data_IF_148106267873
#
_entry.id   IF_148106267873
#
_cell.length_a   1.000
_cell.length_b   1.000
_cell.length_c   1.000
_cell.angle_alpha   90.00
_cell.angle_beta   90.00
_cell.angle_gamma   90.00
#
_symmetry.space_group_name_H-M   'P 1'
#
loop_
_entity.id
_entity.type
_entity.pdbx_description
1 polymer ?
#
# COMPACT_ATOMS: atom_id res chain seq x y z
N UNK A 1 14.23 -4.17 38.97
CA UNK A 1 15.33 -3.59 37.67
C UNK A 1 15.05 -4.53 36.88
N UNK A 2 14.79 -4.04 35.74
CA UNK A 2 15.06 -4.53 34.40
C UNK A 2 15.71 -4.00 33.25
N UNK A 3 16.76 -4.05 33.34
CA UNK A 3 17.52 -3.58 31.92
C UNK A 3 16.87 -4.44 30.80
N UNK A 4 16.34 -3.18 30.04
CA UNK A 4 15.95 -3.41 28.70
C UNK A 4 17.48 -2.59 28.14
N UNK A 5 18.05 -2.94 27.09
CA UNK A 5 19.14 -2.22 26.50
C UNK A 5 18.77 -2.57 24.88
N UNK A 6 18.63 -1.61 23.77
CA UNK A 6 18.11 -1.93 22.60
C UNK A 6 19.17 -0.53 22.14
N UNK A 7 20.05 -0.68 20.89
CA UNK A 7 20.69 0.10 20.30
C UNK A 7 19.93 -0.33 18.71
N UNK A 8 19.50 0.52 18.41
CA UNK A 8 19.07 0.58 16.65
C UNK A 8 19.02 1.92 15.88
N UNK A 9 19.66 2.21 14.99
CA UNK A 9 19.69 3.05 14.39
C UNK A 9 18.07 2.81 13.15
N UNK A 10 17.29 4.11 13.46
CA UNK A 10 16.55 3.90 12.68
C UNK A 10 15.60 4.72 11.70
N UNK A 11 15.20 5.01 11.16
CA UNK A 11 14.59 5.78 9.63
C UNK A 11 14.13 6.50 10.06
N UNK A 12 13.16 8.04 9.66
CA UNK A 12 12.06 8.73 10.41
C UNK A 12 10.73 8.28 9.57
N UNK A 13 11.15 7.39 8.95
CA UNK A 13 9.47 6.87 8.19
C UNK A 13 9.08 5.71 8.77
N UNK A 14 9.55 5.08 9.44
CA UNK A 14 9.11 4.18 10.67
C UNK A 14 7.45 4.53 11.67
N UNK A 15 6.54 4.01 11.46
CA UNK A 15 5.40 3.83 12.35
C UNK A 15 5.69 2.92 13.11
N UNK A 16 6.23 2.47 14.29
CA UNK A 16 6.10 1.68 15.18
C UNK A 16 4.63 1.12 16.07
N UNK A 17 4.16 -0.11 15.81
CA UNK A 17 3.00 -0.50 16.07
C UNK A 17 3.54 -1.36 17.65
N UNK A 18 3.26 -1.20 18.62
CA UNK A 18 3.19 -1.75 19.88
C UNK A 18 2.19 -2.34 20.19
N UNK A 19 2.35 -3.44 20.32
CA UNK A 19 1.03 -4.51 20.93
C UNK A 19 1.54 -4.86 22.52
N UNK A 20 0.97 -4.19 23.65
CA UNK A 20 1.17 -4.75 24.67
C UNK A 20 0.06 -5.20 24.95
N UNK A 21 -0.24 -6.67 25.21
CA UNK A 21 -0.90 -7.39 25.86
C UNK A 21 -1.25 -7.43 27.62
N UNK A 22 -1.11 -6.38 28.06
CA UNK A 22 -1.59 -6.19 29.47
C UNK A 22 -1.55 -4.39 30.28
N UNK A 23 -2.44 -4.70 30.98
CA UNK A 23 -2.92 -3.29 31.41
C UNK A 23 -1.23 -2.63 32.07
N UNK A 24 -0.79 -1.37 31.54
CA UNK A 24 0.25 -0.61 32.04
C UNK A 24 0.03 0.51 32.84
N UNK A 25 0.25 0.05 34.25
CA UNK A 25 0.29 1.18 35.00
C UNK A 25 0.95 2.70 34.47
N UNK A 26 0.11 3.67 35.35
CA UNK A 26 0.42 4.86 35.37
C UNK A 26 2.03 5.37 35.29
N UNK A 27 2.92 4.83 35.87
CA UNK A 27 4.14 4.69 35.90
C UNK A 27 5.12 4.51 34.40
N UNK A 28 4.48 3.60 33.51
CA UNK A 28 5.22 3.11 32.29
C UNK A 28 4.51 4.38 31.64
N UNK A 29 3.35 4.50 31.50
CA UNK A 29 2.85 5.71 30.49
C UNK A 29 3.37 7.15 30.73
N UNK A 30 3.88 7.21 32.03
CA UNK A 30 4.85 8.83 32.45
C UNK A 30 6.27 8.61 31.75
N UNK A 31 6.85 7.44 31.50
CA UNK A 31 7.92 7.09 30.95
C UNK A 31 7.69 7.14 29.55
N UNK A 32 6.53 6.84 29.06
CA UNK A 32 6.44 7.10 27.28
C UNK A 32 6.49 8.65 27.33
N UNK A 33 5.79 9.05 27.90
CA UNK A 33 5.32 10.69 28.08
C UNK A 33 7.07 11.69 27.90
N UNK A 34 7.77 11.30 28.64
CA UNK A 34 8.76 11.65 28.64
C UNK A 34 9.68 11.74 27.75
N UNK A 35 9.85 10.70 26.73
CA UNK A 35 10.49 9.92 26.33
C UNK A 35 9.95 10.57 24.63
N UNK A 36 8.65 10.52 24.40
CA UNK A 36 8.37 11.15 23.18
C UNK A 36 9.11 11.75 22.01
N UNK A 37 9.36 12.86 22.71
CA UNK A 37 10.70 14.20 22.38
C UNK A 37 11.37 13.17 21.47
N UNK A 38 12.01 12.21 22.48
CA UNK A 38 13.51 11.71 21.84
C UNK A 38 13.31 10.59 21.00
N UNK A 39 12.42 10.26 20.50
CA UNK A 39 12.01 9.06 19.39
C UNK A 39 11.10 9.85 18.26
N UNK A 40 11.26 10.86 18.32
CA UNK A 40 10.40 11.63 17.70
C UNK A 40 9.15 11.83 16.61
N UNK A 41 8.16 11.56 17.61
CA UNK A 41 6.37 11.38 17.66
C UNK A 41 6.14 13.13 18.18
N UNK A 42 5.46 13.34 17.38
CA UNK A 42 4.83 15.11 17.94
C UNK A 42 3.26 15.26 17.94
N UNK A 43 3.14 15.64 19.46
CA UNK A 43 1.92 16.05 19.62
C UNK A 43 1.33 17.38 19.12
N UNK A 44 -0.05 17.03 18.57
CA UNK A 44 -0.31 18.20 17.85
C UNK A 44 -0.90 19.54 18.73
N UNK A 45 -0.60 20.39 18.55
CA UNK A 45 -1.26 21.61 19.50
C UNK A 45 -3.10 21.81 19.29
N UNK A 46 -3.51 21.36 20.28
CA UNK A 46 -5.24 21.44 19.98
C UNK A 46 -5.62 19.95 21.04
N UNK A 47 -4.93 19.32 21.57
CA UNK A 47 -5.24 18.18 22.35
C UNK A 47 -6.14 18.45 23.46
N UNK A 48 -7.39 18.11 23.76
CA UNK A 48 -7.92 17.99 25.19
C UNK A 48 -8.18 16.41 25.28
N UNK A 49 -7.70 16.53 26.85
CA UNK A 49 -7.82 14.90 27.39
C UNK A 49 -9.07 15.39 28.47
N UNK A 50 -10.26 14.54 28.02
CA UNK A 50 -11.02 14.05 28.86
C UNK A 50 -10.95 12.67 29.28
N UNK A 51 -10.45 12.14 30.61
CA UNK A 51 -9.99 10.74 30.65
C UNK A 51 -11.04 9.73 30.17
N UNK A 52 -11.00 8.04 29.46
CA UNK A 52 -11.31 7.02 29.08
C UNK A 52 -13.13 7.31 29.06
N UNK A 53 -13.06 8.39 27.87
CA UNK A 53 -13.82 7.72 26.91
C UNK A 53 -13.65 8.74 25.65
N UNK A 54 -13.32 8.01 24.39
CA UNK A 54 -13.63 8.26 22.60
C UNK A 54 -12.89 9.81 22.40
N UNK A 55 -11.43 9.80 22.52
CA UNK A 55 -11.00 11.18 21.90
C UNK A 55 -9.71 10.83 21.41
N UNK A 56 -9.27 10.00 20.96
CA UNK A 56 -8.20 9.49 19.83
C UNK A 56 -8.41 8.51 19.08
N UNK A 57 -9.48 7.87 18.83
CA UNK A 57 -10.30 7.03 18.23
C UNK A 57 -11.05 6.92 16.84
N UNK A 58 -12.10 7.98 17.20
CA UNK A 58 -13.14 8.57 15.99
C UNK A 58 -12.07 8.72 14.17
N UNK A 59 -11.42 9.52 14.14
CA UNK A 59 -10.29 9.66 12.83
C UNK A 59 -9.48 8.40 12.43
N UNK A 60 -9.51 7.20 13.21
CA UNK A 60 -8.80 5.72 13.15
C UNK A 60 -9.94 4.95 13.76
N UNK A 61 -10.72 5.07 13.83
CA UNK A 61 -11.71 3.48 13.84
C UNK A 61 -11.28 2.70 12.73
N UNK A 62 -10.53 1.78 12.76
CA UNK A 62 -10.40 1.07 11.93
C UNK A 62 -11.25 -0.06 11.75
N UNK A 63 -12.00 -0.19 10.57
CA UNK A 63 -13.34 -0.97 10.22
C UNK A 63 -12.28 -2.03 9.56
N UNK A 64 -13.47 -3.00 9.94
CA UNK A 64 -12.85 -4.75 10.12
C UNK A 64 -14.02 -5.39 10.06
N UNK A 65 -13.57 -6.31 8.90
CA UNK A 65 -14.35 -7.60 8.56
C UNK A 65 -14.42 -8.63 9.68
N UNK A 66 -15.02 -9.74 8.96
CA UNK A 66 -15.40 -10.25 9.57
C UNK A 66 -14.07 -12.10 9.61
N UNK A 67 -14.96 -13.34 8.63
CA UNK A 67 -14.31 -14.36 8.87
C UNK A 67 -14.51 -15.01 7.00
N UNK A 68 -15.74 -14.17 6.46
CA UNK A 68 -16.19 -14.38 5.24
C UNK A 68 -16.06 -13.21 4.15
N UNK A 69 -16.38 -13.22 3.10
CA UNK A 69 -16.15 -11.93 2.20
C UNK A 69 -17.00 -10.87 2.61
N UNK A 70 -16.79 -10.00 2.66
CA UNK A 70 -16.73 -8.69 3.23
C UNK A 70 -16.72 -7.50 2.41
N UNK A 71 -17.94 -6.45 2.31
CA UNK A 71 -17.45 -5.28 1.57
C UNK A 71 -17.37 -4.28 2.82
N UNK A 72 -15.70 -3.60 2.70
CA UNK A 72 -15.69 -2.53 3.48
C UNK A 72 -15.57 -0.87 2.62
N UNK A 73 -16.01 -0.17 2.96
CA UNK A 73 -15.90 1.10 2.37
C UNK A 73 -15.53 2.15 3.29
N UNK A 74 -14.81 3.21 3.15
CA UNK A 74 -14.27 4.51 3.84
C UNK A 74 -15.05 5.28 3.61
N UNK A 75 -14.37 6.78 4.21
CA UNK A 75 -15.12 7.77 3.91
C UNK A 75 -13.79 8.57 3.05
N UNK A 76 -14.78 9.84 2.58
CA UNK A 76 -13.64 10.64 1.89
C UNK A 76 -12.42 11.42 2.92
N UNK A 77 -11.93 10.93 4.00
CA UNK A 77 -11.31 11.06 5.05
C UNK A 77 -10.00 9.51 4.97
N UNK A 78 -9.16 10.12 5.83
CA UNK A 78 -7.99 9.11 5.92
C UNK A 78 -8.70 7.68 6.41
N UNK A 79 -8.70 6.42 6.07
CA UNK A 79 -9.19 5.34 6.62
C UNK A 79 -8.28 4.51 6.75
N UNK A 80 -8.47 2.74 7.94
CA UNK A 80 -7.91 2.09 7.99
C UNK A 80 -8.95 0.93 7.91
N UNK A 81 -9.08 0.45 6.51
CA UNK A 81 -9.71 -0.81 5.88
C UNK A 81 -8.95 -1.97 6.43
N UNK A 82 -9.69 -3.09 7.22
CA UNK A 82 -8.99 -4.38 7.39
C UNK A 82 -10.04 -5.99 7.07
N UNK A 83 -10.10 -6.46 5.82
CA UNK A 83 -10.68 -7.24 5.39
C UNK A 83 -10.90 -8.52 6.47
N UNK A 84 -9.63 -9.14 6.55
CA UNK A 84 -9.36 -10.50 6.91
C UNK A 84 -9.53 -11.63 6.75
N UNK A 85 -10.48 -12.30 6.39
CA UNK A 85 -10.43 -13.38 5.78
C UNK A 85 -11.49 -13.56 5.10
N UNK A 86 -11.56 -14.29 3.97
CA UNK A 86 -12.94 -14.58 3.02
C UNK A 86 -12.22 -13.37 1.56
N UNK A 87 -12.97 -13.36 0.68
CA UNK A 87 -13.12 -12.88 -0.53
C UNK A 87 -13.42 -11.53 -0.59
N UNK A 88 -12.60 -10.52 0.27
CA UNK A 88 -13.00 -8.72 1.00
C UNK A 88 -13.08 -7.63 -0.75
N UNK A 89 -13.84 -7.12 -0.48
CA UNK A 89 -13.67 -5.64 -1.41
C UNK A 89 -14.03 -4.52 0.04
N UNK A 90 -12.43 -4.08 -0.60
CA UNK A 90 -12.11 -2.66 0.01
C UNK A 90 -12.13 -1.32 -0.43
N UNK A 91 -12.86 -0.73 -0.24
CA UNK A 91 -12.81 0.43 -0.86
C UNK A 91 -12.64 2.15 0.11
N UNK A 92 -11.32 2.46 -0.34
CA UNK A 92 -10.82 3.86 0.73
C UNK A 92 -11.66 5.00 0.49
N UNK A 93 -12.10 5.64 -0.89
CA UNK A 93 -12.26 6.59 -1.53
C UNK A 93 -11.94 7.66 -2.19
N UNK A 94 -11.87 8.31 -0.80
CA UNK A 94 -11.03 9.48 -0.64
C UNK A 94 -9.74 10.03 0.41
N UNK A 95 -9.13 10.60 0.34
CA UNK A 95 -8.15 10.69 1.76
C UNK A 95 -6.56 9.82 1.36
N UNK A 96 -5.78 9.51 2.43
CA UNK A 96 -4.52 8.97 2.38
C UNK A 96 -5.17 7.53 3.74
N UNK A 97 -5.34 6.79 2.57
CA UNK A 97 -5.70 5.17 2.83
C UNK A 97 -5.11 4.41 3.18
N UNK A 98 -5.45 3.19 4.47
CA UNK A 98 -4.67 1.84 4.27
C UNK A 98 -5.45 1.12 4.43
N UNK A 99 -5.03 0.14 3.71
CA UNK A 99 -5.92 -0.97 2.96
C UNK A 99 -5.54 -2.58 3.25
N UNK A 100 -6.26 -3.48 3.87
CA UNK A 100 -5.25 -4.86 4.36
C UNK A 100 -6.80 -6.00 3.86
N UNK A 101 -6.34 -6.80 3.20
CA UNK A 101 -7.06 -7.44 2.34
C UNK A 101 -7.21 -8.86 3.69
N UNK A 102 -5.66 -9.39 3.77
CA UNK A 102 -5.70 -10.32 4.76
C UNK A 102 -5.63 -11.84 3.55
N UNK A 103 -6.84 -12.47 4.17
CA UNK A 103 -6.58 -13.87 3.55
C UNK A 103 -7.83 -14.20 2.48
N UNK A 104 -7.77 -14.07 1.23
CA UNK A 104 -8.47 -14.56 0.37
C UNK A 104 -8.45 -14.00 -0.92
N UNK A 105 -9.49 -14.20 -1.76
CA UNK A 105 -8.77 -13.32 -2.81
C UNK A 105 -9.64 -11.78 -2.86
N UNK A 106 -8.79 -10.92 -2.46
CA UNK A 106 -9.15 -9.86 -2.73
C UNK A 106 -9.36 -8.56 -3.59
N UNK A 107 -10.45 -7.47 -3.32
CA UNK A 107 -10.45 -6.44 -4.17
C UNK A 107 -9.77 -4.94 -3.23
N UNK A 108 -8.78 -4.34 -4.00
CA UNK A 108 -8.40 -3.23 -3.14
C UNK A 108 -8.45 -2.28 -3.96
N UNK A 109 -9.05 -0.64 -3.56
CA UNK A 109 -8.87 0.47 -3.97
C UNK A 109 -8.70 1.58 -3.16
N UNK A 110 -7.66 2.27 -3.03
CA UNK A 110 -7.33 3.30 -2.62
C UNK A 110 -8.50 4.72 -2.92
N UNK A 111 -8.52 4.47 -3.91
CA UNK A 111 -9.02 5.64 -4.42
C UNK A 111 -8.71 7.59 -4.66
N UNK A 112 -8.55 8.12 -4.07
CA UNK A 112 -7.95 9.40 -3.97
C UNK A 112 -6.85 10.36 -3.06
N UNK A 113 -5.75 10.30 -3.05
CA UNK A 113 -4.91 9.85 -1.63
C UNK A 113 -3.61 9.67 -2.18
N UNK A 114 -2.65 9.49 -0.78
CA UNK A 114 -1.58 8.65 -1.31
C UNK A 114 -2.18 7.74 -0.43
N UNK A 115 -2.13 6.07 -1.20
CA UNK A 115 -2.84 5.39 -0.46
C UNK A 115 -1.84 4.09 0.03
N UNK A 116 -2.05 3.10 1.18
CA UNK A 116 -1.41 1.79 1.16
C UNK A 116 -1.80 0.72 1.28
N UNK A 117 -1.77 -0.04 0.32
CA UNK A 117 -2.89 -1.41 -0.09
C UNK A 117 -2.01 -2.59 0.29
N UNK A 118 -2.23 -3.48 1.15
CA UNK A 118 -1.47 -4.70 0.94
C UNK A 118 -2.51 -5.90 0.67
N UNK A 119 -2.09 -6.87 0.16
CA UNK A 119 -3.31 -7.68 -0.61
C UNK A 119 -2.98 -8.94 0.44
N UNK A 120 -2.02 -9.44 1.17
CA UNK A 120 -2.07 -10.43 2.18
C UNK A 120 -1.53 -11.78 1.19
N UNK A 121 -2.92 -12.60 1.61
CA UNK A 121 -2.98 -14.35 0.44
C UNK A 121 -3.71 -14.57 -0.02
N UNK A 122 -3.38 -14.76 -1.05
CA UNK A 122 -4.07 -15.46 -2.19
C UNK A 122 -3.99 -14.73 -3.46
N UNK A 123 -5.42 -14.31 -4.37
CA UNK A 123 -4.78 -13.90 -5.40
C UNK A 123 -5.93 -12.27 -5.56
N UNK A 124 -5.05 -11.41 -5.24
CA UNK A 124 -5.23 -10.39 -4.74
C UNK A 124 -5.41 -9.31 -6.19
N UNK A 125 -6.57 -8.53 -6.28
CA UNK A 125 -5.98 -6.87 -7.42
C UNK A 125 -6.18 -5.80 -6.35
N UNK A 126 -5.59 -5.39 -6.87
CA UNK A 126 -5.02 -3.96 -6.10
C UNK A 126 -4.92 -2.81 -7.47
N UNK A 127 -5.31 -1.86 -6.64
CA UNK A 127 -5.54 -0.39 -7.61
C UNK A 127 -5.81 1.04 -6.41
N UNK A 128 -4.51 1.32 -6.86
CA UNK A 128 -3.96 2.45 -5.55
C UNK A 128 -5.31 3.54 -6.13
N UNK A 129 -5.03 4.39 -7.50
CA UNK A 129 -5.86 5.61 -7.67
C UNK A 129 -5.33 6.41 -8.12
N UNK A 130 -5.87 7.62 -7.55
CA UNK A 130 -5.13 9.05 -7.73
C UNK A 130 -4.15 9.16 -6.53
N UNK A 131 -2.73 9.18 -6.68
CA UNK A 131 -2.07 9.73 -5.56
C UNK A 131 -0.92 9.19 -5.77
N UNK A 132 0.35 9.16 -5.09
CA UNK A 132 1.08 8.52 -5.16
C UNK A 132 1.21 6.99 -3.99
N UNK A 133 0.50 6.12 -5.02
CA UNK A 133 0.16 5.16 -4.22
C UNK A 133 1.49 3.76 -3.95
N UNK A 134 1.01 2.87 -2.48
CA UNK A 134 2.02 1.79 -2.54
C UNK A 134 1.41 0.67 -2.63
N UNK A 135 1.70 -0.22 -3.38
CA UNK A 135 1.40 -1.71 -3.09
C UNK A 135 2.06 -2.90 -3.10
N UNK A 136 1.78 -3.51 -1.94
CA UNK A 136 1.86 -5.14 -1.80
C UNK A 136 0.96 -5.61 -1.78
N UNK A 137 0.98 -6.74 -3.15
CA UNK A 137 0.36 -7.82 -3.05
C UNK A 137 0.29 -9.00 -2.07
N UNK A 138 1.57 -9.10 -1.46
CA UNK A 138 1.51 -10.61 -0.48
C UNK A 138 1.79 -11.85 -1.19
N UNK A 139 1.14 -12.68 -0.45
CA UNK A 139 1.79 -14.03 -1.18
C UNK A 139 0.42 -14.96 -2.31
N UNK A 140 1.27 -15.18 -3.51
CA UNK A 140 -0.25 -15.61 -4.67
C UNK A 140 -0.01 -14.58 -5.57
N UNK A 141 -0.60 -14.98 -6.86
CA UNK A 141 -0.66 -14.29 -8.04
C UNK A 141 -1.52 -13.34 -8.33
N UNK A 142 -0.71 -12.26 -7.93
CA UNK A 142 -1.37 -10.61 -7.92
C UNK A 142 -1.67 -10.37 -8.95
N UNK A 143 -2.84 -8.86 -8.80
CA UNK A 143 -2.90 -7.77 -10.04
C UNK A 143 -2.65 -6.64 -9.48
N UNK A 144 -2.13 -5.91 -10.22
CA UNK A 144 -1.57 -4.32 -10.13
C UNK A 144 -2.27 -3.56 -11.19
N UNK A 145 -3.20 -2.93 -11.19
CA UNK A 145 -3.97 -2.40 -11.92
C UNK A 145 -3.65 -0.79 -11.61
N UNK A 146 -3.27 0.07 -13.14
CA UNK A 146 -3.04 0.99 -12.76
C UNK A 146 -4.32 1.79 -13.95
N UNK A 147 -5.09 2.83 -13.78
CA UNK A 147 -6.08 3.87 -14.63
C UNK A 147 -5.41 4.49 -15.45
N UNK A 148 -6.37 5.04 -16.09
CA UNK A 148 -5.73 5.66 -17.04
C UNK A 148 -5.66 6.60 -16.78
N UNK A 149 -4.67 7.78 -18.11
CA UNK A 149 -3.99 8.44 -18.01
C UNK A 149 -4.21 9.68 -17.00
N UNK A 150 -2.93 10.18 -16.13
CA UNK A 150 -3.34 11.33 -15.19
C UNK A 150 -4.35 10.81 -14.10
N UNK A 151 -4.30 9.91 -13.67
CA UNK A 151 -5.27 9.46 -12.47
C UNK A 151 -4.15 8.62 -11.59
N UNK A 152 -3.04 7.80 -12.02
CA UNK A 152 -1.93 7.21 -11.22
C UNK A 152 -1.20 7.26 -10.43
N UNK A 153 -0.95 8.98 -10.66
CA UNK A 153 0.57 9.24 -10.24
C UNK A 153 1.91 8.83 -10.22
N UNK A 154 2.11 8.63 -8.72
CA UNK A 154 3.55 7.77 -9.04
C UNK A 154 3.61 6.63 -8.04
N UNK A 155 3.10 5.43 -8.58
CA UNK A 155 3.00 4.49 -7.90
C UNK A 155 4.37 3.42 -7.41
N UNK A 156 4.56 2.48 -6.57
CA UNK A 156 5.55 2.09 -6.01
C UNK A 156 4.57 0.30 -5.87
N UNK A 157 5.16 -0.81 -6.59
CA UNK A 157 5.13 -1.78 -6.40
C UNK A 157 6.04 -2.36 -5.78
N UNK A 158 5.94 -3.06 -4.05
CA UNK A 158 7.69 -3.67 -3.42
C UNK A 158 7.64 -4.84 -3.64
N UNK A 159 6.89 -5.83 -3.79
CA UNK A 159 6.59 -7.64 -3.67
C UNK A 159 6.85 -8.07 -5.25
N UNK A 160 6.46 -7.14 -6.03
CA UNK A 160 6.24 -7.89 -7.65
C UNK A 160 7.31 -9.39 -8.10
N UNK A 161 8.03 -9.76 -7.24
CA UNK A 161 8.76 -10.94 -7.61
C UNK A 161 8.43 -11.78 -6.50
N UNK A 162 7.26 -11.64 -5.19
CA UNK A 162 7.81 -12.34 -3.97
C UNK A 162 6.24 -13.26 -4.09
N UNK A 163 5.83 -13.31 -5.29
CA UNK A 163 4.58 -14.08 -5.71
C UNK A 163 4.22 -14.95 -6.75
N UNK A 164 3.73 -16.10 -6.40
CA UNK A 164 3.53 -17.28 -8.08
C UNK A 164 3.32 -16.23 -9.38
N UNK A 165 3.40 -14.84 -9.55
CA UNK A 165 3.57 -15.11 -10.92
C UNK A 165 2.67 -13.85 -10.89
N UNK A 166 3.14 -12.23 -10.42
CA UNK A 166 2.19 -11.18 -10.39
C UNK A 166 2.04 -10.64 -11.66
N UNK A 167 1.26 -9.66 -12.19
CA UNK A 167 1.21 -9.11 -13.21
C UNK A 167 0.25 -7.35 -12.83
N UNK A 168 1.19 -6.51 -14.14
CA UNK A 168 1.09 -5.20 -14.24
C UNK A 168 -0.50 -5.07 -14.99
N UNK A 169 -1.60 -4.58 -15.11
CA UNK A 169 -2.29 -4.08 -15.80
C UNK A 169 -2.56 -3.10 -15.72
N UNK A 170 -2.46 -2.36 -17.08
CA UNK A 170 -2.54 -0.85 -17.27
C UNK A 170 -3.66 -0.77 -18.20
N UNK A 171 -4.55 0.20 -17.65
CA UNK A 171 -5.38 0.78 -18.77
C UNK A 171 -4.90 1.08 -20.04
N UNK A 172 -6.05 0.94 -21.23
CA UNK A 172 -5.64 1.00 -22.91
C UNK A 172 -4.91 2.07 -22.98
N UNK A 173 -4.90 3.09 -22.55
CA UNK A 173 -4.29 4.36 -22.84
C UNK A 173 -3.16 4.19 -22.55
N UNK A 174 -2.48 3.73 -21.93
CA UNK A 174 -1.04 3.54 -21.73
C UNK A 174 -0.03 2.57 -22.66
N UNK A 175 -1.32 2.00 -24.34
CA UNK A 175 -0.62 1.16 -24.81
C UNK A 175 0.55 1.54 -25.89
N UNK A 176 0.89 2.65 -25.85
CA UNK A 176 1.84 2.83 -26.68
C UNK A 176 3.05 3.02 -25.27
N UNK A 177 2.62 3.62 -24.02
CA UNK A 177 4.05 3.46 -23.15
C UNK A 177 4.49 1.85 -22.49
N UNK A 178 3.57 1.53 -22.59
CA UNK A 178 4.16 0.26 -22.20
C UNK A 178 4.48 -0.72 -23.56
N UNK A 179 4.46 0.02 -25.03
CA UNK A 179 4.68 -0.39 -26.11
C UNK A 179 4.05 -1.40 -26.73
N UNK A 180 3.01 -1.96 -26.83
CA UNK A 180 2.13 -2.18 -27.67
C UNK A 180 1.79 -0.89 -29.05
N UNK A 181 2.57 -1.04 -29.80
CA UNK A 181 2.73 -0.45 -31.15
C UNK A 181 1.76 -0.96 -32.34
N UNK A 182 1.46 -2.05 -31.64
CA UNK A 182 0.37 -2.60 -33.16
C UNK A 182 -0.66 -2.56 -32.74
N UNK A 183 -1.52 -2.21 -31.43
CA UNK A 183 -2.87 -2.00 -31.15
C UNK A 183 -3.86 -3.60 -30.98
N UNK A 184 -2.78 -4.11 -30.68
CA UNK A 184 -3.90 -5.53 -30.44
C UNK A 184 -3.55 -6.67 -29.09
N UNK A 185 -3.23 -5.45 -28.90
CA UNK A 185 -3.21 -5.39 -26.68
C UNK A 185 -2.38 -6.72 -26.50
N UNK A 186 -1.36 -7.01 -27.40
CA UNK A 186 -0.59 -7.53 -26.78
C UNK A 186 0.89 -7.25 -26.40
N UNK A 187 2.04 -6.29 -25.16
CA UNK A 187 2.85 -5.97 -25.10
C UNK A 187 4.06 -7.29 -24.99
N UNK A 188 4.96 -7.15 -25.98
CA UNK A 188 5.80 -8.05 -26.17
C UNK A 188 7.30 -7.90 -25.34
N UNK A 189 8.18 -9.22 -25.22
CA UNK A 189 9.26 -9.06 -23.86
C UNK A 189 10.13 -7.74 -24.46
N UNK A 190 10.60 -7.34 -25.83
CA UNK A 190 10.94 -6.21 -25.88
C UNK A 190 10.66 -5.21 -26.07
N UNK A 191 9.61 -4.79 -26.22
CA UNK A 191 8.50 -2.93 -25.80
C UNK A 191 9.09 -2.96 -24.32
N UNK A 192 8.66 -3.82 -23.32
CA UNK A 192 8.76 -3.82 -21.86
C UNK A 192 10.13 -3.67 -21.19
N UNK A 193 10.90 -3.86 -22.59
CA UNK A 193 12.64 -3.75 -21.72
C UNK A 193 13.26 -2.34 -22.07
N UNK A 194 12.33 -2.26 -23.36
CA UNK A 194 12.30 -0.41 -23.88
C UNK A 194 11.63 0.80 -22.56
N UNK A 195 10.55 -0.15 -21.88
CA UNK A 195 9.63 1.12 -21.27
C UNK A 195 10.06 1.11 -19.88
N UNK A 196 11.00 0.05 -18.95
CA UNK A 196 11.37 0.03 -18.19
C UNK A 196 12.49 0.25 -17.91
N UNK A 197 13.14 1.50 -17.14
CA UNK A 197 14.41 1.92 -17.00
C UNK A 197 14.71 1.52 -15.75
N UNK A 198 15.91 0.56 -15.18
CA UNK A 198 16.65 0.15 -13.75
C UNK A 198 17.33 1.61 -13.70
N UNK A 199 17.25 1.46 -12.45
CA UNK A 199 17.14 3.00 -11.68
C UNK A 199 17.35 2.46 -9.94
N UNK A 200 18.66 2.81 -9.32
CA UNK A 200 19.27 2.30 -7.84
C UNK A 200 18.71 0.90 -7.57
N UNK A 201 18.33 -0.05 -8.34
CA UNK A 201 17.95 -1.24 -7.91
C UNK A 201 16.69 -1.43 -8.33
N UNK A 202 15.53 -0.75 -8.38
CA UNK A 202 14.23 -1.06 -9.06
C UNK A 202 14.58 -0.81 -10.72
N UNK A 203 13.15 -0.87 -11.06
CA UNK A 203 12.63 -1.15 -12.40
C UNK A 203 11.80 -0.02 -12.56
N UNK A 204 11.90 1.25 -13.41
CA UNK A 204 10.66 2.34 -13.24
C UNK A 204 10.26 2.46 -14.69
N UNK A 205 8.65 2.38 -15.03
CA UNK A 205 8.42 2.32 -15.63
C UNK A 205 7.85 4.00 -15.88
N UNK A 206 7.82 5.17 -17.14
CA UNK A 206 7.50 6.37 -16.91
C UNK A 206 6.15 6.35 -18.37
N UNK A 207 5.31 6.48 -17.45
CA UNK A 207 4.19 6.44 -18.02
C UNK A 207 3.60 7.87 -18.78
N UNK A 208 3.85 8.96 -18.18
CA UNK A 208 3.94 10.54 -18.60
C UNK A 208 5.14 11.22 -17.56
N UNK A 209 4.51 12.73 -17.79
CA UNK A 209 5.03 13.66 -16.90
C UNK A 209 5.14 13.58 -14.96
N UNK A 210 4.26 12.76 -15.37
CA UNK A 210 3.04 12.98 -13.61
C UNK A 210 3.22 11.51 -13.16
N UNK A 211 3.33 10.75 -14.00
CA UNK A 211 2.46 9.24 -14.16
C UNK A 211 3.90 8.21 -13.96
N UNK A 212 4.19 7.43 -12.60
CA UNK A 212 5.46 6.60 -13.05
C UNK A 212 5.12 5.55 -12.42
N UNK A 213 5.10 4.40 -12.81
CA UNK A 213 5.35 2.88 -11.96
C UNK A 213 6.54 2.78 -11.41
N UNK A 214 7.20 2.32 -9.82
CA UNK A 214 8.42 1.94 -9.78
C UNK A 214 8.01 0.65 -9.05
N UNK A 215 8.45 -0.55 -9.48
CA UNK A 215 8.79 -1.87 -8.98
C UNK A 215 10.35 -1.86 -8.17
N UNK A 216 9.86 -2.34 -6.55
CA UNK A 216 11.38 -2.15 -5.71
C UNK A 216 11.73 -3.13 -6.15
N UNK A 217 13.27 -2.99 -6.01
CA UNK A 217 14.35 -4.71 -6.26
C UNK A 217 14.64 -5.14 -7.15
N UNK A 218 13.91 -4.94 -8.02
CA UNK A 218 13.23 -5.74 -9.49
C UNK A 218 15.26 -5.07 -10.18
N UNK A 219 15.68 -4.47 -10.28
CA UNK A 219 16.31 -3.85 -11.70
C UNK A 219 17.47 -4.95 -12.21
N UNK A 220 17.65 -6.06 -11.33
CA UNK A 220 18.14 -7.48 -12.62
C UNK A 220 16.96 -8.14 -13.01
N UNK A 221 15.53 -8.01 -12.89
CA UNK A 221 14.90 -9.22 -13.50
C UNK A 221 14.39 -8.31 -15.10
N UNK A 222 13.81 -9.44 -15.91
CA UNK A 222 13.43 -9.05 -17.25
C UNK A 222 11.79 -9.32 -17.65
N UNK A 223 10.85 -8.36 -17.20
CA UNK A 223 9.25 -8.39 -17.82
C UNK A 223 9.45 -9.05 -18.67
N UNK A 224 8.47 -10.40 -18.89
CA UNK A 224 7.81 -10.88 -19.96
C UNK A 224 6.35 -10.40 -20.09
N UNK A 225 6.02 -10.91 -21.50
CA UNK A 225 4.81 -10.60 -22.10
C UNK A 225 3.56 -11.20 -20.93
N UNK A 226 3.92 -12.32 -20.14
CA UNK A 226 2.88 -12.56 -19.30
C UNK A 226 2.94 -11.38 -17.87
N UNK A 227 3.55 -10.90 -17.32
CA UNK A 227 3.91 -9.90 -16.56
C UNK A 227 3.19 -8.72 -16.59
N UNK A 228 2.93 -8.43 -18.31
CA UNK A 228 2.00 -7.05 -18.16
C UNK A 228 0.76 -7.36 -18.93
N UNK A 229 -0.61 -6.59 -18.94
CA UNK A 229 -1.61 -7.02 -19.77
C UNK A 229 -2.47 -5.77 -19.71
N UNK A 230 -3.04 -5.32 -20.57
CA UNK A 230 -3.55 -4.16 -21.41
C UNK A 230 -5.22 -4.21 -21.08
N UNK A 231 -6.30 -3.45 -20.21
CA UNK A 231 -7.66 -3.42 -20.27
C UNK A 231 -7.83 -2.47 -20.78
#
# INVERSE_FOLDING_TARGET
>A
AYNIGWSYHLDPSSVFFFEMSTEVGDSTMRYIEDHLPEIGGALLPGSVWTGWSSLVLDELAAKRGGGGGDRLEGTPGHDLLVGRAGDDLLLGRAGDDHLAGGRGTDRLRGGAGDDKLAGGRGLDRLEGGAGDDLLEGGAGADVFRFCAAGRSGRDAVRDFDGGAGDRLAFHRSWAEAVGDRTGDGRVDAGDLRAAFEAHRGDLVLRLDADTRVVLEGLAGRTLGSDDVTLF
#
